data_IF_608665949576
#
_entry.id   IF_608665949576
#
_cell.length_a   1.000
_cell.length_b   1.000
_cell.length_c   1.000
_cell.angle_alpha   90.00
_cell.angle_beta   90.00
_cell.angle_gamma   90.00
#
_symmetry.space_group_name_H-M   'P 1'
#
loop_
_entity.id
_entity.type
_entity.pdbx_description
1 polymer ?
#
# COMPACT_ATOMS: atom_id res chain seq x y z
N UNK A 1 -12.01 -24.36 -7.93
CA UNK A 1 -12.13 -23.79 -6.73
C UNK A 1 -11.42 -22.38 -6.63
N UNK A 2 -11.68 -21.35 -6.64
CA UNK A 2 -10.78 -19.83 -6.80
C UNK A 2 -11.01 -19.77 -5.17
N UNK A 3 -9.68 -19.29 -4.84
CA UNK A 3 -8.93 -19.42 -2.99
C UNK A 3 -10.02 -17.81 -2.49
N UNK A 4 -10.10 -18.14 -1.21
CA UNK A 4 -10.86 -17.19 -0.45
C UNK A 4 -9.86 -15.91 -0.53
N UNK A 5 -10.09 -14.63 -0.94
CA UNK A 5 -9.34 -13.44 -0.79
C UNK A 5 -9.79 -13.17 0.67
N UNK A 6 -8.75 -13.05 1.39
CA UNK A 6 -8.14 -12.68 3.07
C UNK A 6 -9.01 -11.34 2.94
N UNK A 7 -10.22 -11.61 3.96
CA UNK A 7 -10.63 -10.07 4.97
C UNK A 7 -9.43 -9.60 5.04
N UNK A 8 -9.68 -8.16 4.74
CA UNK A 8 -8.11 -7.11 4.97
C UNK A 8 -8.78 -7.18 6.52
N UNK A 9 -7.90 -7.43 7.50
CA UNK A 9 -8.17 -7.49 8.66
C UNK A 9 -8.14 -6.63 9.48
N UNK A 10 -9.03 -5.83 10.33
CA UNK A 10 -8.98 -4.65 11.01
C UNK A 10 -7.79 -4.38 11.94
N UNK A 11 -7.25 -3.18 11.64
CA UNK A 11 -5.73 -2.61 12.30
C UNK A 11 -6.01 -2.46 13.86
N UNK A 12 -5.91 -3.25 14.86
CA UNK A 12 -5.63 -2.50 16.22
C UNK A 12 -5.26 -1.09 16.70
N UNK A 13 -5.47 -0.55 17.58
CA UNK A 13 -5.33 0.89 18.19
C UNK A 13 -4.18 0.55 18.77
N UNK A 14 -3.19 -0.51 19.27
CA UNK A 14 -2.18 -0.44 19.91
C UNK A 14 -0.85 -0.90 18.49
N UNK A 15 -0.90 -1.13 17.02
CA UNK A 15 -0.68 -1.08 15.93
C UNK A 15 0.50 0.03 15.64
N UNK A 16 1.68 -0.39 16.04
CA UNK A 16 2.81 0.58 15.41
C UNK A 16 3.10 0.28 13.98
N UNK A 17 3.79 1.66 13.06
CA UNK A 17 4.50 1.86 11.88
C UNK A 17 5.58 2.12 12.36
N UNK A 18 6.41 1.06 11.77
CA UNK A 18 8.19 1.04 12.29
C UNK A 18 8.73 1.17 10.88
N UNK A 19 9.72 2.27 10.91
CA UNK A 19 10.95 1.63 9.30
C UNK A 19 12.10 1.61 10.08
N UNK A 20 11.97 0.34 9.30
CA UNK A 20 13.20 -0.64 9.60
C UNK A 20 14.28 -0.45 8.26
N UNK A 21 15.89 -1.18 8.87
CA UNK A 21 16.35 -1.68 7.83
C UNK A 21 15.90 -2.09 6.70
N UNK A 22 14.97 -3.54 6.79
CA UNK A 22 14.02 -4.82 6.16
C UNK A 22 12.97 -3.73 5.51
N UNK A 23 12.30 -2.46 5.89
CA UNK A 23 11.24 -2.50 5.32
C UNK A 23 10.64 -1.89 6.07
N UNK A 24 9.08 -0.80 5.66
CA UNK A 24 8.58 -0.81 5.87
C UNK A 24 7.29 -1.51 6.62
N UNK A 25 6.97 -1.48 8.04
CA UNK A 25 6.40 -3.03 8.80
C UNK A 25 5.22 -2.26 10.14
N UNK A 26 4.46 -2.75 9.50
CA UNK A 26 3.09 -2.83 10.48
C UNK A 26 3.30 -3.73 11.56
N UNK A 27 3.36 -3.38 12.76
CA UNK A 27 3.59 -4.29 13.92
C UNK A 27 2.21 -4.56 14.39
N UNK A 28 1.95 -5.54 14.68
CA UNK A 28 0.83 -5.78 15.85
C UNK A 28 0.35 -6.66 16.53
N UNK A 29 0.65 -6.02 17.96
CA UNK A 29 0.87 -6.61 19.09
C UNK A 29 -1.03 -7.24 19.37
N UNK A 30 -0.55 -8.59 20.21
CA UNK A 30 0.19 -9.74 19.73
C UNK A 30 0.11 -10.67 18.55
N UNK A 31 -0.52 -10.06 17.61
CA UNK A 31 -0.74 -10.44 16.03
C UNK A 31 1.19 -10.90 15.45
N UNK A 32 0.91 -11.49 14.25
CA UNK A 32 1.89 -11.20 13.12
C UNK A 32 1.94 -9.98 12.73
N UNK A 33 4.04 -9.38 12.51
CA UNK A 33 4.29 -8.06 11.89
C UNK A 33 3.80 -8.21 10.39
N UNK A 34 3.17 -6.85 9.82
CA UNK A 34 2.71 -7.11 8.36
C UNK A 34 3.43 -6.12 7.62
N UNK A 35 4.62 -6.54 6.55
CA UNK A 35 5.36 -5.50 5.51
C UNK A 35 4.32 -5.21 4.60
N UNK A 36 4.43 -3.86 4.90
CA UNK A 36 4.01 -2.83 3.87
C UNK A 36 5.13 -2.77 2.51
N UNK A 37 6.15 -2.52 2.79
CA UNK A 37 7.22 -2.64 1.78
C UNK A 37 8.41 -3.04 2.55
N UNK A 38 8.44 -4.54 1.25
CA UNK A 38 9.69 -5.14 1.57
C UNK A 38 10.52 -5.00 0.32
N UNK A 39 11.60 -3.93 1.16
CA UNK A 39 12.44 -3.14 0.51
C UNK A 39 13.69 -3.04 1.48
N UNK A 40 14.88 -3.34 1.25
CA UNK A 40 15.88 -3.02 1.42
C UNK A 40 16.72 -1.47 1.30
N UNK A 41 18.00 -1.43 2.27
CA UNK A 41 18.33 -0.53 2.21
C UNK A 41 17.91 1.31 2.35
N UNK A 42 16.70 1.30 3.21
CA UNK A 42 16.09 2.45 3.02
C UNK A 42 17.03 3.12 4.60
N UNK A 43 16.90 4.38 3.94
CA UNK A 43 17.54 5.69 4.19
C UNK A 43 16.35 7.22 4.93
N UNK A 44 15.51 6.93 3.83
CA UNK A 44 14.33 8.02 4.73
C UNK A 44 12.88 7.52 3.71
N UNK A 45 12.11 8.35 4.31
CA UNK A 45 10.82 8.70 3.84
C UNK A 45 10.49 9.81 4.10
N UNK A 46 9.50 9.87 3.15
CA UNK A 46 8.88 11.55 2.69
C UNK A 46 7.18 11.01 2.43
N UNK A 47 6.62 12.07 2.91
CA UNK A 47 5.01 12.22 2.12
C UNK A 47 5.03 13.22 1.25
N UNK A 48 5.18 13.57 0.22
CA UNK A 48 5.14 14.48 -1.17
C UNK A 48 3.77 15.21 -0.99
N UNK A 49 3.89 16.65 -1.58
CA UNK A 49 2.63 17.41 -1.95
C UNK A 49 1.69 16.99 -2.92
N UNK A 50 1.81 15.59 -3.78
CA UNK A 50 1.10 15.26 -4.57
C UNK A 50 0.63 13.98 -3.38
N UNK A 51 0.13 14.03 -2.35
CA UNK A 51 -0.10 12.93 -1.73
C UNK A 51 0.69 11.02 -2.12
N UNK A 52 1.86 11.14 -2.66
CA UNK A 52 2.50 9.94 -3.25
C UNK A 52 4.01 10.15 -1.92
N UNK A 53 3.55 8.92 -0.55
CA UNK A 53 4.63 8.23 0.15
C UNK A 53 5.29 7.69 -0.11
N UNK A 54 6.75 8.15 -0.45
CA UNK A 54 7.68 7.45 -1.21
C UNK A 54 8.79 6.78 -0.27
N UNK A 55 9.91 5.79 -0.30
CA UNK A 55 10.66 5.45 0.92
C UNK A 55 12.31 5.44 -0.21
N UNK A 56 13.13 6.26 0.54
CA UNK A 56 14.71 6.73 -0.41
C UNK A 56 15.45 5.24 0.05
N UNK A 57 16.46 5.68 -0.97
CA UNK A 57 17.76 4.68 -0.37
C UNK A 57 18.66 5.77 -0.15
N UNK A 58 20.07 5.33 0.42
CA UNK A 58 21.24 6.18 0.60
C UNK A 58 21.67 7.14 -0.34
N UNK A 59 20.99 6.88 -1.43
CA UNK A 59 21.45 7.44 -2.95
C UNK A 59 20.28 8.16 -3.18
N UNK A 60 19.48 8.86 -2.30
CA UNK A 60 17.72 9.00 -2.63
C UNK A 60 17.30 8.84 -4.05
N UNK A 61 17.58 7.46 -3.95
CA UNK A 61 16.97 6.78 -5.57
C UNK A 61 15.23 6.48 -4.61
N UNK A 62 14.47 6.66 -5.19
CA UNK A 62 13.07 5.78 -4.71
C UNK A 62 13.22 4.45 -5.07
N UNK A 63 12.74 3.73 -4.27
CA UNK A 63 12.76 2.38 -4.00
C UNK A 63 11.74 1.57 -3.99
N UNK A 64 10.37 2.35 -3.57
CA UNK A 64 9.21 1.99 -3.12
C UNK A 64 7.97 3.20 -3.22
N UNK A 65 6.86 3.30 -3.59
CA UNK A 65 6.27 4.30 -3.41
C UNK A 65 4.68 3.95 -3.28
N UNK A 66 3.52 4.46 -2.41
CA UNK A 66 2.58 4.32 -2.34
C UNK A 66 1.46 4.34 -3.77
N UNK A 67 1.86 4.89 -4.75
CA UNK A 67 1.12 5.45 -6.24
C UNK A 67 1.35 4.14 -6.89
N UNK A 68 2.03 2.91 -6.30
CA UNK A 68 2.48 1.72 -7.18
C UNK A 68 1.29 0.60 -6.45
N UNK A 69 0.72 1.16 -5.64
CA UNK A 69 -0.08 0.33 -4.83
C UNK A 69 -1.41 1.18 -4.47
N UNK A 70 -2.51 1.45 -5.55
CA UNK A 70 -3.60 2.07 -5.34
C UNK A 70 -4.24 1.23 -4.71
N UNK A 71 -5.43 1.77 -4.25
CA UNK A 71 -6.62 1.93 -3.39
C UNK A 71 -7.79 1.77 -4.27
N UNK A 72 -8.91 2.40 -3.79
CA UNK A 72 -10.30 2.59 -4.72
C UNK A 72 -9.73 4.00 -5.27
N UNK A 73 -9.04 5.08 -5.05
CA UNK A 73 -8.82 5.91 -5.75
C UNK A 73 -7.54 6.54 -6.63
N UNK A 74 -7.41 7.42 -7.62
CA UNK A 74 -6.21 7.62 -8.04
C UNK A 74 -5.94 9.51 -7.77
N UNK A 75 -5.09 9.63 -7.49
CA UNK A 75 -4.43 10.74 -7.13
C UNK A 75 -3.92 11.79 -8.13
N UNK A 76 -4.12 13.00 -8.39
CA UNK A 76 -3.10 13.73 -9.96
C UNK A 76 -1.79 13.07 -9.71
N UNK A 77 -1.31 13.14 -10.55
CA UNK A 77 0.36 12.53 -11.21
C UNK A 77 0.05 10.95 -10.79
N UNK A 78 -0.64 10.49 -10.04
CA UNK A 78 -0.97 8.89 -10.29
C UNK A 78 -1.10 8.25 -11.08
N UNK A 79 0.09 7.31 -12.38
CA UNK A 79 -0.10 6.75 -13.01
C UNK A 79 -1.02 5.37 -13.12
N UNK A 80 -1.88 4.73 -13.10
CA UNK A 80 -2.73 3.43 -13.35
C UNK A 80 -2.26 2.67 -14.37
N UNK A 81 -1.19 1.59 -14.23
CA UNK A 81 -0.65 1.11 -15.12
C UNK A 81 -1.63 -0.23 -15.73
N UNK A 82 -1.37 -0.76 -16.29
CA UNK A 82 -2.40 -2.18 -16.95
C UNK A 82 -2.56 -3.13 -15.94
N UNK A 83 -1.09 -3.65 -15.31
CA UNK A 83 -1.01 -4.73 -14.45
C UNK A 83 -1.59 -4.03 -13.14
N UNK A 84 -1.99 -2.90 -12.67
CA UNK A 84 -2.61 -2.61 -11.59
C UNK A 84 -4.05 -2.14 -11.23
N UNK A 85 -5.09 -2.02 -10.75
CA UNK A 85 -6.85 -2.17 -10.24
C UNK A 85 -6.88 -1.02 -8.79
N UNK A 86 -7.76 -0.52 -9.52
CA UNK A 86 -8.57 0.08 -8.55
C UNK A 86 -9.71 -0.76 -7.90
N UNK A 87 -9.85 -0.91 -6.32
CA UNK A 87 -10.87 -1.99 -5.89
C UNK A 87 -11.74 -1.10 -5.03
N UNK A 88 -12.98 -0.84 -5.31
CA UNK A 88 -14.28 -0.20 -4.87
C UNK A 88 -14.09 -0.33 -3.15
N UNK A 89 -14.21 0.65 -2.06
CA UNK A 89 -14.33 -0.07 -0.75
C UNK A 89 -16.03 -1.11 -0.71
N UNK A 90 -16.16 -1.81 0.50
CA UNK A 90 -17.67 -2.61 0.31
C UNK A 90 -18.53 -1.38 0.88
N UNK A 91 -18.27 -0.10 1.28
CA UNK A 91 -19.23 0.87 1.73
C UNK A 91 -18.03 2.38 2.69
N UNK A 92 -19.14 3.11 2.90
CA UNK A 92 -18.47 4.32 3.89
C UNK A 92 -17.79 4.24 5.08
N UNK A 93 -18.35 3.17 5.60
CA UNK A 93 -18.32 2.25 6.79
C UNK A 93 -16.61 1.30 6.80
N UNK A 94 -16.64 0.75 5.82
CA UNK A 94 -16.10 -1.03 5.62
C UNK A 94 -14.74 -0.29 4.24
N UNK A 95 -14.02 -0.06 4.30
CA UNK A 95 -12.83 -0.07 3.74
C UNK A 95 -11.86 -1.04 2.81
N UNK A 96 -12.41 -1.87 3.87
CA UNK A 96 -12.34 -3.71 2.96
C UNK A 96 -12.29 -3.65 1.38
N UNK A 97 -11.91 -4.41 0.38
CA UNK A 97 -12.10 -4.73 -0.91
C UNK A 97 -13.19 -4.96 -1.10
N UNK A 98 -14.43 -4.30 -2.18
CA UNK A 98 -15.46 -4.71 -2.38
C UNK A 98 -15.57 -4.97 -3.78
N UNK A 99 -16.98 -5.10 -4.08
CA UNK A 99 -17.08 -5.29 -5.95
C UNK A 99 -16.61 -4.93 -7.37
N UNK A 100 -16.64 -3.99 -7.08
CA UNK A 100 -16.34 -3.20 -8.70
C UNK A 100 -14.45 -2.72 -8.57
N UNK A 101 -14.32 -2.89 -9.61
CA UNK A 101 -12.75 -2.83 -10.16
C UNK A 101 -12.19 -1.61 -11.37
N UNK A 102 -11.86 -1.34 -11.25
CA UNK A 102 -11.56 -0.35 -12.27
C UNK A 102 -9.88 -0.60 -13.04
N UNK A 103 -9.94 -1.50 -13.84
CA UNK A 103 -8.36 -1.80 -14.67
C UNK A 103 -8.20 -1.28 -16.31
N UNK A 104 -6.76 -0.86 -16.16
CA UNK A 104 -6.64 -0.55 -17.46
C UNK A 104 -6.47 -1.60 -18.50
N UNK A 105 -6.80 -1.82 -19.93
CA UNK A 105 -6.26 -2.94 -20.56
C UNK A 105 -4.92 -2.76 -21.47
N UNK A 106 -3.86 -3.89 -21.25
CA UNK A 106 -2.93 -3.70 -22.18
C UNK A 106 -3.21 -4.04 -23.60
N UNK A 107 -3.26 -3.26 -24.76
CA UNK A 107 -3.18 -3.62 -25.85
C UNK A 107 -2.56 -4.32 -26.39
#
# INVERSE_FOLDING_TARGET
MPSVSTAEAAVPSNATLAFTDEGLVLNIPPAQNRYIADVESISAASMLDSGNFVLYNSVRKIIWQSFDNPTDTILPGQCLVARKNLISRVSEGDRSSGLFRLKIDAR
#
